data_IF_755644718160
#
_entry.id   IF_755644718160
#
_cell.length_a   1.000
_cell.length_b   1.000
_cell.length_c   1.000
_cell.angle_alpha   90.00
_cell.angle_beta   90.00
_cell.angle_gamma   90.00
#
_symmetry.space_group_name_H-M   'P 1'
#
loop_
_entity.id
_entity.type
_entity.pdbx_description
1 polymer ?
#
# COMPACT_ATOMS: atom_id res chain seq x y z
N UNK A 1 3.91 8.73 -11.80
CA UNK A 1 3.73 7.89 -11.18
C UNK A 1 4.00 7.56 -9.83
N UNK A 2 3.91 7.36 -8.41
CA UNK A 2 5.09 7.49 -7.63
C UNK A 2 5.00 5.91 -7.65
N UNK A 3 6.43 5.82 -7.69
CA UNK A 3 6.59 3.93 -7.37
C UNK A 3 6.79 3.82 -6.26
N UNK A 4 6.65 2.50 -5.94
CA UNK A 4 6.98 1.74 -4.62
C UNK A 4 8.00 2.34 -3.66
N UNK A 5 8.98 2.84 -4.09
CA UNK A 5 9.95 3.43 -3.52
C UNK A 5 9.76 4.62 -2.88
N UNK A 6 9.09 5.27 -3.70
CA UNK A 6 8.82 6.85 -3.13
C UNK A 6 7.78 6.49 -2.21
N UNK A 7 6.90 5.94 -2.47
CA UNK A 7 5.74 5.61 -1.58
C UNK A 7 6.66 5.07 0.16
N UNK A 8 7.32 4.13 0.07
CA UNK A 8 8.25 3.50 1.44
C UNK A 8 9.48 4.33 1.88
N UNK A 9 9.81 5.51 0.80
CA UNK A 9 10.47 7.03 1.49
C UNK A 9 10.03 7.90 2.53
N UNK A 10 8.32 8.42 1.63
CA UNK A 10 7.75 9.38 2.21
C UNK A 10 6.99 8.86 3.67
N UNK A 11 6.52 7.17 3.66
CA UNK A 11 6.15 6.70 5.00
C UNK A 11 7.40 6.87 6.07
N UNK A 12 8.22 6.50 5.58
CA UNK A 12 9.54 6.81 6.45
C UNK A 12 10.18 7.57 7.10
N UNK A 13 10.02 8.70 6.24
CA UNK A 13 10.60 10.07 6.40
C UNK A 13 9.15 10.65 7.90
N UNK A 14 7.88 10.68 7.47
CA UNK A 14 6.71 11.15 7.89
C UNK A 14 6.38 9.99 9.57
N UNK A 15 6.44 8.71 9.07
CA UNK A 15 5.86 7.77 10.73
C UNK A 15 7.09 6.57 10.84
N UNK A 16 8.48 6.73 10.33
CA UNK A 16 9.47 6.29 11.33
C UNK A 16 9.43 5.11 10.75
N UNK A 17 8.83 4.23 9.61
CA UNK A 17 9.14 3.02 9.19
C UNK A 17 8.92 2.59 7.53
N UNK A 18 9.54 1.27 7.44
CA UNK A 18 9.30 1.05 5.73
C UNK A 18 8.16 0.30 5.54
N UNK A 19 7.09 0.53 4.81
CA UNK A 19 5.81 0.26 4.70
C UNK A 19 6.31 -1.07 3.39
N UNK A 20 6.12 -2.60 3.84
CA UNK A 20 6.30 -3.84 2.72
C UNK A 20 5.41 -3.24 1.46
N UNK A 21 5.96 -4.04 -0.27
CA UNK A 21 4.85 -3.70 -1.01
C UNK A 21 3.83 -4.29 -0.90
N UNK A 22 3.39 -5.46 -0.42
CA UNK A 22 2.33 -5.85 -0.06
C UNK A 22 1.04 -5.35 0.29
N UNK A 23 1.69 -4.36 1.42
CA UNK A 23 0.92 -3.56 2.04
C UNK A 23 0.12 -2.53 1.17
N UNK A 24 1.28 -2.72 0.94
CA UNK A 24 0.91 -0.84 -0.42
C UNK A 24 -0.25 -1.70 -1.36
N UNK A 25 -0.03 -2.36 -1.75
CA UNK A 25 -1.12 -2.87 -2.75
C UNK A 25 -2.31 -3.55 -2.13
N UNK A 26 -2.25 -3.86 -0.67
CA UNK A 26 -3.49 -3.60 -0.17
C UNK A 26 -4.05 -2.97 0.10
N UNK A 27 -3.94 -1.52 0.76
CA UNK A 27 -3.94 -0.27 0.75
C UNK A 27 -5.24 0.10 -0.64
N UNK A 28 -4.25 -0.02 -1.38
CA UNK A 28 -4.79 0.51 -3.25
C UNK A 28 -5.77 -0.57 -3.55
N UNK A 29 -5.65 -1.80 -3.13
CA UNK A 29 -7.19 -2.69 -3.22
C UNK A 29 -8.61 -2.00 -2.81
N UNK A 30 -8.14 -1.81 -1.36
CA UNK A 30 -9.24 -1.45 -0.50
C UNK A 30 -10.20 0.17 -0.54
N UNK A 31 -9.29 1.15 -1.33
CA UNK A 31 -9.05 2.46 -1.81
C UNK A 31 -9.89 2.18 -3.39
N UNK A 32 -10.14 1.16 -3.55
CA UNK A 32 -10.95 0.77 -4.99
C UNK A 32 -10.09 0.76 -5.98
N UNK A 33 -8.56 0.93 -6.51
CA UNK A 33 -8.11 0.86 -7.37
C UNK A 33 -7.71 -0.65 -7.65
N UNK A 34 -7.74 -1.32 -8.56
CA UNK A 34 -7.63 -2.43 -9.52
C UNK A 34 -6.24 -2.81 -8.99
N UNK A 35 -5.90 -3.13 -8.44
CA UNK A 35 -4.49 -4.14 -8.55
C UNK A 35 -4.41 -5.36 -9.36
N UNK A 36 -3.32 -5.23 -10.25
CA UNK A 36 -3.01 -6.29 -10.96
C UNK A 36 -2.96 -7.81 -9.81
N UNK A 37 -3.70 -8.96 -10.20
CA UNK A 37 -3.60 -10.16 -9.20
C UNK A 37 -2.18 -10.84 -9.37
N UNK A 38 -1.52 -11.09 -8.26
CA UNK A 38 0.08 -11.25 -8.28
C UNK A 38 -0.40 -12.74 -9.25
N UNK A 39 0.59 -12.75 -10.23
CA UNK A 39 0.75 -14.45 -10.64
C UNK A 39 0.81 -16.17 -10.18
N UNK A 40 1.20 -15.61 -8.84
CA UNK A 40 1.39 -16.62 -7.74
C UNK A 40 0.56 -17.11 -6.78
N UNK A 41 -0.79 -15.96 -7.02
CA UNK A 41 -1.79 -15.54 -5.84
C UNK A 41 -3.00 -17.24 -6.21
N UNK A 42 -2.57 -18.07 -5.21
CA UNK A 42 -3.60 -19.08 -5.30
C UNK A 42 -5.02 -18.95 -5.10
N UNK A 43 -4.83 -18.11 -3.71
CA UNK A 43 -6.59 -17.96 -2.99
C UNK A 43 -7.00 -16.71 -2.96
N UNK A 44 -8.32 -16.47 -3.64
CA UNK A 44 -8.89 -15.49 -3.09
C UNK A 44 -8.44 -14.28 -2.30
N UNK A 45 -8.24 -14.97 -1.43
CA UNK A 45 -8.25 -14.17 0.19
C UNK A 45 -6.29 -13.66 -0.06
N UNK A 46 -6.31 -12.26 0.33
CA UNK A 46 -4.99 -11.84 1.10
C UNK A 46 -4.22 -12.51 2.52
N UNK A 47 -3.75 -13.58 2.28
CA UNK A 47 -2.97 -14.18 3.27
C UNK A 47 -2.23 -13.42 3.93
N UNK A 48 -1.57 -12.14 3.85
CA UNK A 48 -1.21 -11.03 4.80
C UNK A 48 -1.66 -9.85 4.64
N UNK A 49 -2.47 -9.29 4.92
CA UNK A 49 -3.54 -8.01 4.97
C UNK A 49 -2.65 -7.20 5.53
N UNK A 50 -2.51 -5.45 5.21
CA UNK A 50 -1.64 -4.78 5.87
C UNK A 50 -2.48 -4.61 7.34
N UNK A 51 -1.88 -4.45 8.40
CA UNK A 51 -2.04 -4.22 9.78
C UNK A 51 -2.91 -2.98 10.03
N UNK A 52 -3.61 -2.49 10.60
CA UNK A 52 -4.59 -1.45 10.90
C UNK A 52 -3.66 0.00 11.38
N UNK A 53 -2.86 -0.29 12.05
CA UNK A 53 -1.74 0.50 12.72
C UNK A 53 -0.74 1.03 11.15
N UNK A 54 -0.50 0.87 10.22
CA UNK A 54 -0.11 0.47 8.89
C UNK A 54 -0.66 0.82 7.79
N UNK A 55 -1.99 1.12 7.85
CA UNK A 55 -3.19 1.16 6.88
C UNK A 55 -3.13 3.01 6.33
N UNK A 56 -3.44 3.51 7.65
CA UNK A 56 -3.29 4.79 7.76
C UNK A 56 -2.29 5.92 7.26
N UNK A 57 -1.30 5.81 7.97
CA UNK A 57 0.32 5.90 7.49
C UNK A 57 0.62 5.16 5.67
N UNK A 58 0.28 4.81 5.31
CA UNK A 58 0.19 4.20 3.76
C UNK A 58 -0.86 5.22 2.95
N UNK A 59 -1.88 4.95 3.43
CA UNK A 59 -3.25 5.35 2.58
C UNK A 59 -2.98 7.40 2.68
N UNK A 60 -2.26 8.06 3.81
CA UNK A 60 -1.74 9.41 3.36
C UNK A 60 -0.55 9.15 2.37
N UNK A 61 0.04 8.53 2.50
CA UNK A 61 1.12 8.31 0.87
C UNK A 61 -0.07 8.47 -0.06
N UNK A 62 -0.47 7.55 -0.04
CA UNK A 62 -1.25 7.17 -1.55
C UNK A 62 -1.89 8.78 -2.10
N UNK A 63 -2.54 8.97 -0.74
CA UNK A 63 -3.39 10.22 -1.34
C UNK A 63 -2.59 11.34 -1.34
N UNK A 64 -1.06 11.50 -0.54
CA UNK A 64 -0.16 12.82 -0.94
C UNK A 64 0.36 12.35 -2.39
N UNK A 65 0.40 11.36 -2.83
CA UNK A 65 0.82 10.84 -4.69
C UNK A 65 -0.02 11.08 -5.33
N UNK A 66 -1.42 11.78 -5.09
CA UNK A 66 -2.61 11.82 -5.83
C UNK A 66 -3.15 9.97 -6.41
N UNK A 67 -2.67 8.91 -5.79
CA UNK A 67 -2.88 7.45 -6.18
C UNK A 67 -4.25 7.07 -6.33
N UNK A 68 -4.80 7.78 -4.62
CA UNK A 68 -6.11 7.68 -4.46
C UNK A 68 -6.68 9.13 -4.16
N UNK A 69 -8.19 9.09 -4.18
CA UNK A 69 -8.57 10.54 -4.14
C UNK A 69 -9.12 10.68 -2.54
#
# INVERSE_FOLDING_TARGET
>A
MATYIEIQKWVKEKYGFVPKTCWIAHVKEISGLSVRRAHNRINEKRMKPCPENRFEPIQAALKHFRIIN
#
